data_IF_907132160133
#
_entry.id   IF_907132160133
#
_cell.length_a   1.000
_cell.length_b   1.000
_cell.length_c   1.000
_cell.angle_alpha   90.00
_cell.angle_beta   90.00
_cell.angle_gamma   90.00
#
_symmetry.space_group_name_H-M   'P 1'
#
loop_
_entity.id
_entity.type
_entity.pdbx_description
1 polymer ?
#
# COMPACT_ATOMS: atom_id res chain seq x y z
N UNK A 1 4.28 44.86 21.60
CA UNK A 1 3.63 44.16 20.79
C UNK A 1 1.89 43.73 21.17
N UNK A 2 1.12 42.84 21.77
CA UNK A 2 -0.04 43.05 22.47
C UNK A 2 -0.47 44.06 22.19
N UNK A 3 -0.30 45.55 22.09
CA UNK A 3 -0.89 46.28 22.31
C UNK A 3 -1.37 47.08 20.82
N UNK A 4 -0.55 46.52 19.68
CA UNK A 4 -0.88 46.61 18.33
C UNK A 4 -1.50 45.43 17.94
N UNK A 5 -1.59 44.11 18.66
CA UNK A 5 -2.58 43.43 18.20
C UNK A 5 -3.87 43.11 18.14
N UNK A 6 -4.00 44.11 19.39
CA UNK A 6 -5.56 44.52 20.10
C UNK A 6 -6.31 45.57 19.51
N UNK A 7 -5.03 46.79 19.18
CA UNK A 7 -5.74 48.00 18.45
C UNK A 7 -6.19 47.41 16.92
N UNK A 8 -5.78 46.08 16.14
CA UNK A 8 -6.10 45.40 15.07
C UNK A 8 -7.31 44.74 14.71
N UNK A 9 -7.32 44.06 16.10
CA UNK A 9 -8.52 43.33 16.44
C UNK A 9 -9.83 44.30 16.76
N UNK A 10 -9.41 45.69 17.15
CA UNK A 10 -10.97 47.05 17.06
C UNK A 10 -11.55 47.55 15.63
N UNK A 11 -10.17 46.74 14.83
CA UNK A 11 -10.94 47.23 13.36
C UNK A 11 -11.85 46.67 12.79
N UNK A 12 -11.94 45.11 13.35
CA UNK A 12 -12.35 44.00 12.67
C UNK A 12 -13.85 43.90 13.70
N UNK A 13 -14.06 44.79 14.86
CA UNK A 13 -15.58 44.86 15.23
C UNK A 13 -16.95 45.57 14.75
N UNK A 14 -17.46 45.00 13.84
CA UNK A 14 -18.29 45.73 13.40
C UNK A 14 -19.64 46.59 13.62
N UNK A 15 -19.58 46.16 15.12
CA UNK A 15 -20.51 46.91 15.58
C UNK A 15 -20.64 47.61 16.69
N UNK A 16 -21.38 48.65 16.80
CA UNK A 16 -20.93 50.65 18.03
C UNK A 16 -21.14 49.36 19.38
N UNK A 17 -20.64 50.05 19.96
CA UNK A 17 -20.52 49.88 21.59
C UNK A 17 -21.90 50.01 22.42
N UNK A 18 -22.49 49.46 22.84
CA UNK A 18 -23.58 49.93 24.03
C UNK A 18 -23.11 51.00 24.91
N UNK A 19 -24.32 52.03 25.26
CA UNK A 19 -24.03 52.88 26.37
C UNK A 19 -23.74 52.42 27.45
N UNK A 20 -22.52 52.38 28.67
CA UNK A 20 -22.29 51.71 29.51
C UNK A 20 -23.50 51.47 31.05
N UNK A 21 -24.12 52.30 30.79
CA UNK A 21 -25.41 52.58 31.76
C UNK A 21 -26.44 50.87 31.52
N UNK A 22 -26.62 50.36 30.48
CA UNK A 22 -27.62 49.40 29.87
C UNK A 22 -26.24 48.18 29.81
N UNK A 23 -25.31 48.15 30.75
CA UNK A 23 -24.41 46.88 30.42
C UNK A 23 -23.75 46.29 31.70
N UNK A 24 -24.65 45.46 32.25
CA UNK A 24 -24.59 44.80 33.21
C UNK A 24 -23.24 43.87 32.96
N UNK A 25 -22.05 44.14 33.69
CA UNK A 25 -20.74 42.81 33.96
C UNK A 25 -20.56 42.26 35.21
N UNK A 26 -21.23 41.11 34.34
CA UNK A 26 -21.07 39.57 35.51
C UNK A 26 -19.96 39.12 35.64
N UNK A 27 -18.84 38.92 36.62
CA UNK A 27 -17.67 38.20 36.51
C UNK A 27 -18.29 36.75 36.06
N UNK A 28 -18.72 36.03 36.80
CA UNK A 28 -19.91 35.10 35.91
C UNK A 28 -20.25 34.52 34.69
N UNK A 29 -20.93 35.28 34.38
CA UNK A 29 -20.73 35.50 32.64
C UNK A 29 -19.98 35.70 32.00
N UNK A 30 -18.50 36.26 32.88
CA UNK A 30 -17.21 36.43 31.51
C UNK A 30 -16.54 35.16 31.36
N UNK A 31 -16.54 34.36 32.99
CA UNK A 31 -15.74 32.89 33.24
C UNK A 31 -16.86 31.71 32.41
N UNK A 32 -18.09 31.97 31.83
CA UNK A 32 -18.80 31.20 31.21
C UNK A 32 -18.49 31.10 29.81
N UNK A 33 -18.40 32.64 29.36
CA UNK A 33 -17.92 32.82 27.74
C UNK A 33 -16.41 32.26 27.66
N UNK A 34 -15.48 32.70 28.26
CA UNK A 34 -14.43 32.24 28.34
C UNK A 34 -14.21 30.11 28.23
N UNK A 35 -15.04 29.98 29.23
CA UNK A 35 -15.24 28.40 29.19
C UNK A 35 -15.71 27.43 28.03
N UNK A 36 -16.55 28.38 27.93
CA UNK A 36 -17.69 27.95 26.38
C UNK A 36 -16.86 27.97 24.76
N UNK A 37 -15.93 29.32 24.80
CA UNK A 37 -15.07 29.69 23.53
C UNK A 37 -13.89 28.38 23.64
N UNK A 38 -13.41 28.14 24.90
CA UNK A 38 -12.37 27.09 25.08
C UNK A 38 -12.87 26.09 24.43
N UNK A 39 -14.27 25.26 25.09
CA UNK A 39 -14.62 23.90 24.64
C UNK A 39 -14.92 24.08 22.94
N UNK A 40 -15.54 25.51 22.59
CA UNK A 40 -15.68 25.61 21.19
C UNK A 40 -14.71 25.62 20.09
N UNK A 41 -13.21 26.22 20.41
CA UNK A 41 -12.30 25.62 19.85
C UNK A 41 -11.39 24.53 20.05
N UNK A 42 -11.52 23.63 20.95
CA UNK A 42 -11.00 22.28 21.27
C UNK A 42 -11.87 21.54 20.14
N UNK A 43 -13.60 21.51 20.36
CA UNK A 43 -13.96 20.83 19.15
C UNK A 43 -13.57 21.10 17.86
N UNK A 44 -13.25 22.65 17.56
CA UNK A 44 -12.99 23.13 15.92
C UNK A 44 -11.62 22.28 15.65
N UNK A 45 -10.36 22.18 16.87
CA UNK A 45 -9.16 21.17 16.09
C UNK A 45 -9.30 19.91 16.40
N UNK A 46 -10.38 19.32 16.78
CA UNK A 46 -10.89 18.17 16.69
C UNK A 46 -11.49 17.85 15.87
N UNK A 47 -12.42 18.02 14.90
CA UNK A 47 -13.23 18.36 13.63
C UNK A 47 -12.12 18.43 12.36
N UNK A 48 -11.21 19.19 13.11
CA UNK A 48 -10.70 19.35 11.21
C UNK A 48 -9.47 18.43 11.60
N UNK A 49 -8.74 17.63 12.55
CA UNK A 49 -7.64 17.05 12.48
C UNK A 49 -8.05 15.31 12.46
N UNK A 50 -9.96 15.45 12.36
CA UNK A 50 -10.34 14.14 11.50
C UNK A 50 -10.83 14.04 10.84
N UNK A 51 -11.49 14.93 10.21
CA UNK A 51 -11.23 15.20 8.68
C UNK A 51 -9.48 15.90 7.45
N UNK A 52 -9.02 15.83 8.43
CA UNK A 52 -7.38 15.70 7.73
C UNK A 52 -7.23 14.36 7.77
N UNK A 53 -7.58 13.26 8.40
CA UNK A 53 -7.03 12.24 8.39
C UNK A 53 -7.72 11.59 7.49
N UNK A 54 -7.18 10.74 6.29
CA UNK A 54 -7.38 10.04 5.51
C UNK A 54 -8.24 8.57 5.95
N UNK A 55 -9.27 8.56 5.70
CA UNK A 55 -9.85 7.22 5.61
C UNK A 55 -9.56 6.09 4.81
N UNK A 56 -9.02 5.10 5.06
CA UNK A 56 -7.96 3.89 3.84
C UNK A 56 -9.52 2.69 3.97
N UNK A 57 -10.08 2.84 2.91
CA UNK A 57 -11.36 1.31 2.47
C UNK A 57 -10.98 0.66 1.52
N UNK A 58 -10.11 -0.18 2.05
CA UNK A 58 -10.11 -1.71 0.90
C UNK A 58 -10.93 -1.80 0.30
N UNK A 59 -11.47 -1.93 -0.90
CA UNK A 59 -12.54 -2.91 -1.76
C UNK A 59 -11.24 -3.53 -2.19
N UNK A 60 -12.37 -4.44 -2.83
CA UNK A 60 -11.65 -5.67 -3.64
C UNK A 60 -12.32 -5.83 -4.87
N UNK A 61 -12.16 -5.14 -6.01
CA UNK A 61 -12.17 -5.05 -7.87
C UNK A 61 -11.70 -6.46 -8.11
N UNK A 62 -12.56 -6.68 -9.52
CA UNK A 62 -11.57 -7.85 -10.19
C UNK A 62 -11.36 -7.05 -11.51
N UNK A 63 -10.06 -7.05 -11.43
CA UNK A 63 -9.46 -6.40 -12.47
C UNK A 63 -9.73 -7.23 -13.66
N UNK A 64 -10.34 -7.02 -14.83
CA UNK A 64 -10.69 -7.51 -15.76
C UNK A 64 -9.20 -6.96 -17.48
N UNK A 65 -8.58 -6.06 -17.09
CA UNK A 65 -7.76 -5.88 -17.68
C UNK A 65 -6.40 -6.41 -17.84
N UNK A 66 -6.11 -7.45 -16.96
CA UNK A 66 -5.38 -8.41 -17.05
C UNK A 66 -5.24 -9.31 -17.87
N UNK A 67 -4.76 -9.95 -18.69
CA UNK A 67 -4.85 -10.52 -19.65
C UNK A 67 -3.86 -12.43 -18.90
N UNK A 68 -4.96 -13.15 -19.06
CA UNK A 68 -5.23 -14.24 -18.52
C UNK A 68 -4.13 -15.38 -18.35
N UNK A 69 -2.72 -14.78 -18.48
CA UNK A 69 -1.20 -15.31 -18.55
C UNK A 69 -0.97 -14.96 -17.49
N UNK A 70 -0.82 -15.37 -16.55
CA UNK A 70 0.38 -14.67 -15.18
C UNK A 70 1.99 -15.64 -15.33
N UNK A 71 3.01 -14.66 -15.59
CA UNK A 71 4.21 -14.93 -16.27
C UNK A 71 4.93 -15.42 -14.37
N UNK A 72 5.34 -16.55 -14.76
CA UNK A 72 5.77 -17.34 -13.47
C UNK A 72 7.18 -17.85 -13.53
N UNK A 73 8.30 -17.43 -12.85
CA UNK A 73 9.65 -17.11 -13.46
C UNK A 73 9.75 -18.06 -12.19
N UNK A 74 10.74 -19.45 -11.90
CA UNK A 74 11.30 -19.87 -10.99
C UNK A 74 12.64 -21.16 -11.33
N UNK A 75 13.40 -20.61 -10.14
CA UNK A 75 14.92 -21.33 -10.35
C UNK A 75 14.93 -22.42 -9.19
N UNK A 76 15.22 -23.89 -9.42
CA UNK A 76 14.79 -24.89 -8.65
C UNK A 76 15.33 -26.50 -8.58
N UNK A 77 16.37 -26.62 -7.59
CA UNK A 77 17.56 -27.50 -7.39
C UNK A 77 16.76 -28.74 -6.59
N UNK A 78 16.87 -29.81 -7.84
CA UNK A 78 16.47 -31.15 -7.26
C UNK A 78 17.86 -32.16 -7.28
N UNK A 79 18.21 -32.37 -5.97
CA UNK A 79 19.79 -32.89 -5.88
C UNK A 79 19.56 -34.36 -5.81
N UNK A 80 18.64 -35.25 -5.73
CA UNK A 80 18.71 -36.87 -5.45
C UNK A 80 18.00 -37.45 -7.05
N UNK A 81 17.71 -36.67 -8.13
CA UNK A 81 17.05 -36.95 -9.24
C UNK A 81 18.10 -36.55 -10.27
N UNK A 82 17.64 -37.26 -11.29
CA UNK A 82 18.78 -36.97 -12.32
C UNK A 82 17.88 -36.41 -13.30
N UNK A 83 18.66 -35.64 -13.65
CA UNK A 83 17.57 -34.22 -14.78
C UNK A 83 16.46 -34.81 -16.04
N UNK A 84 17.32 -35.89 -16.79
CA UNK A 84 16.47 -37.17 -17.41
C UNK A 84 15.36 -37.32 -17.08
N UNK A 85 15.06 -37.22 -15.95
CA UNK A 85 13.88 -38.12 -15.50
C UNK A 85 12.60 -36.65 -14.56
N UNK A 86 13.31 -35.90 -14.82
CA UNK A 86 12.31 -34.39 -14.02
C UNK A 86 11.34 -33.69 -15.26
N UNK A 87 10.05 -34.08 -14.99
CA UNK A 87 9.21 -33.38 -16.16
C UNK A 87 8.75 -32.21 -15.10
N UNK A 88 8.20 -31.04 -15.80
CA UNK A 88 7.15 -30.15 -14.77
C UNK A 88 6.27 -30.55 -15.87
N UNK A 89 4.79 -29.87 -14.70
CA UNK A 89 3.54 -30.49 -14.85
C UNK A 89 3.22 -28.62 -14.21
N UNK A 90 1.96 -28.50 -14.73
CA UNK A 90 1.33 -26.77 -14.01
C UNK A 90 -0.33 -27.22 -14.36
N UNK A 91 -0.98 -27.00 -13.19
CA UNK A 91 -2.56 -26.90 -13.07
C UNK A 91 -2.98 -25.46 -11.97
N UNK A 92 -3.84 -25.20 -12.91
CA UNK A 92 -4.39 -24.12 -12.30
C UNK A 92 -5.55 -24.73 -11.02
N UNK A 93 -5.77 -23.97 -10.20
CA UNK A 93 -7.18 -24.06 -9.48
C UNK A 93 -8.63 -24.20 -10.42
N UNK A 94 -8.72 -23.61 -12.06
CA UNK A 94 -10.00 -23.92 -12.50
C UNK A 94 -9.65 -25.49 -12.73
N UNK A 95 -8.30 -25.85 -12.98
CA UNK A 95 -8.71 -27.79 -13.37
C UNK A 95 -7.74 -27.94 -14.56
N UNK A 96 -7.54 -26.52 -15.59
CA UNK A 96 -6.50 -26.85 -16.24
C UNK A 96 -5.24 -27.55 -16.21
N UNK A 97 -4.87 -28.42 -16.85
CA UNK A 97 -3.55 -28.94 -16.78
C UNK A 97 -2.46 -29.31 -17.84
N UNK A 98 -1.24 -28.21 -17.85
CA UNK A 98 -0.55 -28.21 -19.01
C UNK A 98 0.70 -29.20 -18.45
N UNK A 99 0.46 -30.01 -19.16
CA UNK A 99 1.90 -31.47 -18.86
C UNK A 99 2.76 -31.36 -20.05
N UNK A 100 4.14 -31.33 -19.36
CA UNK A 100 5.29 -31.37 -19.53
C UNK A 100 5.69 -29.85 -20.73
N UNK A 101 5.33 -28.72 -19.52
CA UNK A 101 5.71 -27.62 -20.00
C UNK A 101 7.51 -27.87 -20.66
N UNK A 102 7.58 -27.46 -21.94
CA UNK A 102 8.96 -27.10 -22.47
C UNK A 102 9.31 -26.29 -23.02
N UNK A 103 8.40 -24.76 -22.85
CA UNK A 103 8.82 -23.58 -23.28
C UNK A 103 9.27 -22.72 -22.33
N UNK A 104 10.64 -22.10 -22.58
CA UNK A 104 11.68 -21.42 -21.58
C UNK A 104 11.31 -21.70 -20.39
N UNK A 105 11.69 -23.22 -20.42
CA UNK A 105 12.28 -23.75 -19.26
C UNK A 105 13.52 -24.37 -19.93
N UNK A 106 14.96 -24.09 -18.81
CA UNK A 106 15.81 -24.70 -18.80
C UNK A 106 16.42 -25.73 -17.98
N UNK A 107 16.63 -26.98 -18.26
CA UNK A 107 17.06 -28.03 -17.21
C UNK A 107 18.72 -28.30 -17.18
N UNK A 108 19.00 -28.21 -16.46
CA UNK A 108 20.94 -28.05 -16.40
C UNK A 108 21.09 -29.21 -15.42
N UNK A 109 22.25 -29.81 -15.76
CA UNK A 109 22.85 -31.16 -14.49
C UNK A 109 23.78 -29.87 -13.58
N UNK A 110 23.61 -30.47 -12.55
CA UNK A 110 24.24 -29.83 -11.03
C UNK A 110 25.68 -31.14 -10.63
N UNK A 111 26.04 -30.48 -10.13
CA UNK A 111 27.77 -31.63 -9.04
C UNK A 111 26.75 -31.78 -8.12
N UNK A 112 27.28 -32.89 -7.26
CA UNK A 112 27.02 -33.08 -6.17
C UNK A 112 27.27 -32.04 -4.76
N UNK A 113 28.23 -30.97 -5.48
CA UNK A 113 28.31 -29.77 -4.68
C UNK A 113 26.98 -28.64 -4.92
N UNK A 114 26.12 -28.65 -6.18
CA UNK A 114 25.40 -27.75 -6.49
C UNK A 114 25.33 -26.74 -7.55
N UNK A 115 26.83 -27.37 -7.58
CA UNK A 115 27.49 -26.43 -9.14
C UNK A 115 27.21 -26.63 -10.65
N UNK A 116 26.57 -25.61 -11.09
CA UNK A 116 26.65 -26.19 -12.55
C UNK A 116 27.83 -26.81 -13.16
N UNK A 117 27.20 -28.00 -13.69
CA UNK A 117 28.57 -28.55 -14.91
C UNK A 117 28.64 -28.25 -16.47
N UNK A 118 27.37 -27.93 -16.78
CA UNK A 118 27.37 -27.34 -17.68
C UNK A 118 26.17 -26.17 -18.09
N UNK A 119 26.92 -25.24 -19.08
CA UNK A 119 25.95 -23.99 -19.52
C UNK A 119 24.27 -23.99 -19.96
N UNK A 120 23.30 -23.04 -19.57
CA UNK A 120 21.65 -23.85 -20.39
C UNK A 120 22.22 -23.82 -21.50
N UNK A 121 22.07 -24.66 -22.22
CA UNK A 121 21.47 -24.17 -23.82
C UNK A 121 20.30 -25.35 -24.23
N UNK A 122 20.04 -24.23 -24.81
CA UNK A 122 18.52 -24.30 -25.84
C UNK A 122 18.63 -25.12 -26.85
N UNK A 123 19.07 -26.57 -26.72
CA UNK A 123 19.38 -27.57 -27.45
C UNK A 123 18.02 -26.88 -29.03
N UNK A 124 18.62 -27.29 -29.99
CA UNK A 124 17.14 -26.78 -31.22
C UNK A 124 16.64 -27.97 -31.62
N UNK A 125 16.75 -29.22 -31.29
CA UNK A 125 15.64 -30.18 -31.43
C UNK A 125 15.10 -30.19 -30.36
N UNK A 126 13.88 -30.87 -30.14
CA UNK A 126 13.16 -31.07 -28.82
C UNK A 126 13.82 -31.91 -28.12
N UNK A 127 15.35 -32.16 -27.84
CA UNK A 127 15.68 -32.86 -27.28
C UNK A 127 15.59 -32.24 -25.97
N UNK A 128 15.09 -32.23 -24.93
CA UNK A 128 15.25 -32.21 -23.05
C UNK A 128 16.51 -32.89 -22.65
N UNK A 129 17.61 -33.31 -23.15
CA UNK A 129 18.20 -34.40 -22.58
C UNK A 129 19.01 -33.63 -22.07
N UNK A 130 19.43 -33.91 -20.88
CA UNK A 130 20.52 -33.32 -20.26
C UNK A 130 21.47 -34.02 -20.28
N UNK A 131 22.74 -33.51 -21.30
CA UNK A 131 23.73 -34.27 -21.75
C UNK A 131 24.63 -35.53 -20.84
N UNK A 132 24.06 -36.19 -21.15
CA UNK A 132 25.05 -37.20 -20.28
C UNK A 132 25.96 -37.34 -21.08
N UNK A 133 27.50 -37.16 -20.45
CA UNK A 133 28.99 -37.39 -20.48
C UNK A 133 29.09 -38.66 -19.02
#
# INVERSE_FOLDING_TARGET
MASQILNRFKQFDAYAKTLEDFRVKTASGAFITILGGTVMILLIISELHTYMSPNISEELFVDTSRGHKIRINFDIIVPRISCNYLVLDAMDSSGEQHLQIDHNIFKRRLDLDGNPIEEAKKRRNNDFNCSSK
#
